data_IF_266801458738
#
_entry.id   IF_266801458738
#
_cell.length_a   1.000
_cell.length_b   1.000
_cell.length_c   1.000
_cell.angle_alpha   90.00
_cell.angle_beta   90.00
_cell.angle_gamma   90.00
#
_symmetry.space_group_name_H-M   'P 1'
#
loop_
_entity.id
_entity.type
_entity.pdbx_description
1 polymer ?
#
# COMPACT_ATOMS: atom_id res chain seq x y z
N UNK A 1 -62.28 -7.71 46.02
CA UNK A 1 -62.22 -6.66 45.53
C UNK A 1 -61.01 -5.97 46.46
N UNK A 2 -60.93 -6.09 47.68
CA UNK A 2 -59.56 -5.71 48.55
C UNK A 2 -58.37 -6.21 48.13
N UNK A 3 -58.07 -7.60 47.64
CA UNK A 3 -57.23 -8.64 47.78
C UNK A 3 -56.49 -8.24 46.33
N UNK A 4 -57.30 -7.91 45.03
CA UNK A 4 -56.84 -7.61 43.66
C UNK A 4 -56.05 -6.42 43.60
N UNK A 5 -56.75 -5.19 44.43
CA UNK A 5 -56.42 -4.19 44.64
C UNK A 5 -54.62 -3.97 45.50
N UNK A 6 -54.92 -5.01 46.32
CA UNK A 6 -53.39 -4.96 47.10
C UNK A 6 -52.08 -5.21 45.94
N UNK A 7 -53.17 -6.15 45.35
CA UNK A 7 -51.82 -7.13 44.51
C UNK A 7 -51.28 -5.98 43.34
N UNK A 8 -52.44 -5.32 42.66
CA UNK A 8 -52.48 -4.31 41.79
C UNK A 8 -51.45 -3.58 42.39
N UNK A 9 -51.59 -2.87 43.39
CA UNK A 9 -50.66 -1.49 44.46
C UNK A 9 -49.27 -2.50 44.58
N UNK A 10 -49.04 -3.54 44.60
CA UNK A 10 -47.90 -4.05 45.22
C UNK A 10 -46.98 -4.40 43.38
N UNK A 11 -47.69 -5.11 42.81
CA UNK A 11 -46.81 -4.94 41.28
C UNK A 11 -46.57 -3.54 40.78
N UNK A 12 -47.61 -2.05 40.67
CA UNK A 12 -47.03 -0.81 40.99
C UNK A 12 -45.70 -0.42 41.83
N UNK A 13 -45.91 -0.59 42.78
CA UNK A 13 -44.61 -0.23 43.46
C UNK A 13 -43.29 -0.98 43.16
N UNK A 14 -43.70 -2.36 42.71
CA UNK A 14 -42.17 -2.86 41.88
C UNK A 14 -41.76 -2.65 40.88
N UNK A 15 -42.63 -2.29 39.74
CA UNK A 15 -42.46 -1.29 38.71
C UNK A 15 -41.81 0.09 39.02
N UNK A 16 -42.34 0.53 40.08
CA UNK A 16 -41.41 2.04 40.06
C UNK A 16 -40.30 1.56 41.05
N UNK A 17 -40.29 0.74 41.63
CA UNK A 17 -38.56 0.52 42.05
C UNK A 17 -37.62 0.20 41.44
N UNK A 18 -37.83 -0.02 40.32
CA UNK A 18 -36.78 -0.36 38.83
C UNK A 18 -36.41 0.60 38.23
N UNK A 19 -36.86 2.07 38.68
CA UNK A 19 -36.56 3.26 37.69
C UNK A 19 -36.05 4.09 38.99
N UNK A 20 -35.51 3.81 39.58
CA UNK A 20 -33.98 4.40 40.12
C UNK A 20 -32.66 4.37 39.45
N UNK A 21 -32.38 4.98 39.22
CA UNK A 21 -30.83 5.41 38.30
C UNK A 21 -29.84 5.19 39.50
N UNK A 22 -29.14 3.63 39.05
CA UNK A 22 -27.79 3.48 39.56
C UNK A 22 -26.53 4.22 40.24
N UNK A 23 -26.66 5.83 39.18
CA UNK A 23 -24.97 6.55 39.56
C UNK A 23 -24.32 5.68 38.87
N UNK A 24 -24.06 4.77 38.55
CA UNK A 24 -22.95 4.20 37.97
C UNK A 24 -22.53 4.35 36.65
N UNK A 25 -21.43 5.12 36.57
CA UNK A 25 -20.76 5.12 35.33
C UNK A 25 -19.73 4.81 34.66
N UNK A 26 -19.64 4.05 33.29
CA UNK A 26 -18.71 3.61 32.48
C UNK A 26 -18.23 4.72 31.49
N UNK A 27 -16.82 5.07 31.62
CA UNK A 27 -16.13 6.11 30.36
C UNK A 27 -14.44 5.19 30.57
N UNK A 28 -14.13 5.64 29.34
CA UNK A 28 -13.04 5.05 28.70
C UNK A 28 -12.33 5.54 28.12
N UNK A 29 -11.55 4.52 27.09
CA UNK A 29 -11.17 5.16 25.40
C UNK A 29 -11.02 4.07 24.77
N UNK A 30 -10.98 3.96 23.09
CA UNK A 30 -11.06 2.67 22.18
C UNK A 30 -9.53 2.87 21.46
N UNK A 31 -8.62 2.24 21.11
CA UNK A 31 -7.48 2.64 20.71
C UNK A 31 -7.43 1.54 20.25
N UNK A 32 -6.49 1.94 18.62
CA UNK A 32 -6.05 0.97 17.71
C UNK A 32 -4.73 -0.06 18.27
N UNK A 33 -4.41 -1.30 18.59
CA UNK A 33 -3.59 -1.85 19.12
C UNK A 33 -2.61 -2.28 18.89
N UNK A 34 -2.23 -1.85 17.28
CA UNK A 34 -0.97 -1.59 16.73
C UNK A 34 -0.56 -0.35 16.51
N UNK A 35 -1.10 0.71 16.15
CA UNK A 35 -0.88 2.03 16.16
C UNK A 35 -0.89 3.06 17.54
N UNK A 36 -1.74 2.46 18.32
CA UNK A 36 -1.93 3.37 19.81
C UNK A 36 -2.94 4.42 19.35
N UNK A 37 -3.53 4.71 17.98
CA UNK A 37 -4.31 5.44 17.63
C UNK A 37 -5.50 5.36 18.45
N UNK A 38 -6.12 6.63 18.59
CA UNK A 38 -7.06 6.64 19.32
C UNK A 38 -8.50 6.63 18.07
N UNK A 39 -9.55 5.69 18.46
CA UNK A 39 -10.66 5.20 17.24
C UNK A 39 -12.05 5.86 17.49
N UNK A 40 -12.39 6.98 17.20
CA UNK A 40 -13.58 7.61 17.04
C UNK A 40 -14.44 6.86 16.55
N UNK A 41 -15.47 7.18 17.44
CA UNK A 41 -17.11 6.43 16.67
C UNK A 41 -17.32 5.27 16.93
N UNK A 42 -16.26 4.78 17.81
CA UNK A 42 -16.27 3.01 17.96
C UNK A 42 -17.90 3.36 19.03
N UNK A 43 -18.73 1.96 18.53
CA UNK A 43 -19.81 1.43 19.58
C UNK A 43 -19.08 0.83 20.74
N UNK A 44 -19.68 0.85 21.71
CA UNK A 44 -19.78 0.19 23.31
C UNK A 44 -20.70 0.20 23.23
N UNK A 45 -20.89 -1.32 23.94
CA UNK A 45 -22.43 -1.38 24.10
C UNK A 45 -22.21 -3.05 26.04
N UNK A 46 -23.62 -2.75 26.56
CA UNK A 46 -23.45 -3.70 27.31
C UNK A 46 -24.27 -4.59 27.46
N UNK A 47 -23.10 -6.02 27.30
CA UNK A 47 -23.67 -7.43 26.55
C UNK A 47 -24.95 -7.74 27.31
N UNK A 48 -26.03 -8.24 26.45
CA UNK A 48 -27.26 -8.79 27.46
C UNK A 48 -28.57 -7.40 27.62
N UNK A 49 -27.97 -5.97 27.27
CA UNK A 49 -29.10 -4.93 27.40
C UNK A 49 -28.91 -4.12 26.09
N UNK A 50 -29.76 -3.20 26.23
CA UNK A 50 -30.16 -2.33 25.24
C UNK A 50 -29.33 -1.21 25.47
N UNK A 51 -28.19 -0.62 26.05
CA UNK A 51 -27.45 0.27 26.43
C UNK A 51 -26.32 0.18 25.72
N UNK A 52 -26.29 1.38 24.92
CA UNK A 52 -24.84 1.38 24.17
C UNK A 52 -24.89 2.99 23.97
N UNK A 53 -23.27 3.30 23.67
CA UNK A 53 -22.79 4.71 23.08
C UNK A 53 -22.17 4.68 22.09
N UNK A 54 -21.68 5.62 21.57
CA UNK A 54 -20.89 6.14 20.76
C UNK A 54 -19.60 6.77 21.42
N UNK A 55 -18.40 6.37 20.76
CA UNK A 55 -17.07 7.36 21.16
C UNK A 55 -17.29 8.64 20.52
N UNK A 56 -17.52 9.36 21.02
CA UNK A 56 -16.52 10.83 20.11
C UNK A 56 -15.18 10.90 19.45
N UNK A 57 -15.17 12.13 18.75
CA UNK A 57 -14.24 12.00 17.76
C UNK A 57 -12.45 12.19 18.37
N UNK A 58 -12.48 12.01 19.68
CA UNK A 58 -11.23 11.74 20.49
C UNK A 58 -11.12 10.21 20.95
N UNK A 59 -12.21 9.43 20.31
CA UNK A 59 -12.21 8.10 20.60
C UNK A 59 -12.54 7.68 22.14
N UNK A 60 -12.89 8.54 23.06
CA UNK A 60 -13.97 8.81 24.59
C UNK A 60 -14.62 8.18 24.30
N UNK A 61 -15.74 7.44 25.69
CA UNK A 61 -16.61 7.35 26.04
C UNK A 61 -17.22 7.60 27.23
N UNK A 62 -18.19 8.02 27.55
CA UNK A 62 -19.27 8.22 28.96
C UNK A 62 -20.31 7.11 28.94
N UNK A 63 -20.96 6.70 29.63
CA UNK A 63 -22.28 6.17 29.80
C UNK A 63 -22.66 6.35 31.13
N UNK A 64 -23.92 6.41 31.67
CA UNK A 64 -24.43 6.46 33.11
C UNK A 64 -25.65 5.61 33.36
N UNK A 65 -26.20 5.28 34.30
CA UNK A 65 -27.29 4.67 34.74
C UNK A 65 -27.00 2.65 34.58
N UNK A 66 -26.07 2.25 34.84
CA UNK A 66 -25.24 1.04 34.10
C UNK A 66 -26.05 0.23 35.25
N UNK A 67 -26.44 -1.05 34.88
CA UNK A 67 -26.74 -2.50 35.53
C UNK A 67 -25.09 -2.74 36.63
N UNK A 68 -26.02 -2.35 38.06
CA UNK A 68 -24.64 -3.02 38.90
C UNK A 68 -24.36 -4.16 39.06
N UNK A 69 -22.95 -4.53 39.40
CA UNK A 69 -22.22 -5.92 39.48
C UNK A 69 -21.71 -6.12 37.90
N UNK A 70 -21.21 -7.47 37.84
CA UNK A 70 -20.63 -7.60 36.59
C UNK A 70 -21.32 -7.54 35.58
N UNK A 71 -20.62 -6.62 34.50
CA UNK A 71 -20.64 -6.24 33.62
C UNK A 71 -19.86 -6.78 32.11
N UNK A 72 -20.71 -7.13 31.00
CA UNK A 72 -19.47 -7.77 30.14
C UNK A 72 -19.65 -6.33 28.53
N UNK A 73 -18.55 -5.61 28.75
CA UNK A 73 -18.78 -4.56 28.54
C UNK A 73 -17.84 -4.97 26.35
N UNK A 74 -18.57 -4.35 25.38
CA UNK A 74 -18.01 -4.69 24.31
C UNK A 74 -17.81 -3.44 23.43
N UNK A 75 -16.72 -3.56 22.82
CA UNK A 75 -16.54 -2.66 21.73
C UNK A 75 -16.27 -2.92 20.04
N UNK A 76 -16.80 -2.42 19.58
CA UNK A 76 -16.85 -2.72 18.77
C UNK A 76 -17.23 -1.33 17.24
N UNK A 77 -15.63 -1.88 16.03
CA UNK A 77 -15.44 -0.42 15.08
C UNK A 77 -15.42 -1.67 13.58
N UNK A 78 -16.28 -1.09 12.96
CA UNK A 78 -15.99 -1.44 11.57
C UNK A 78 -14.85 -1.73 11.20
N UNK A 79 -14.28 -2.99 10.54
CA UNK A 79 -12.48 -3.13 10.41
C UNK A 79 -11.71 -3.17 11.85
N UNK A 80 -12.27 -3.50 12.71
CA UNK A 80 -11.73 -3.70 13.78
C UNK A 80 -11.97 -5.54 14.42
N UNK A 81 -11.88 -6.14 15.64
CA UNK A 81 -11.75 -7.25 16.12
C UNK A 81 -13.00 -6.77 17.19
N UNK A 82 -14.22 -6.93 17.52
CA UNK A 82 -14.65 -6.52 18.71
C UNK A 82 -13.73 -7.24 19.84
N UNK A 83 -14.00 -6.42 20.65
CA UNK A 83 -13.55 -6.89 22.41
C UNK A 83 -14.30 -6.67 23.53
N UNK A 84 -14.16 -8.09 24.35
CA UNK A 84 -15.03 -7.84 25.08
C UNK A 84 -14.07 -7.56 26.19
N UNK A 85 -14.93 -6.96 27.43
CA UNK A 85 -14.54 -6.61 28.78
C UNK A 85 -15.12 -6.63 29.64
N UNK A 86 -14.71 -7.50 31.22
CA UNK A 86 -15.32 -7.52 31.65
C UNK A 86 -15.42 -6.52 32.80
N UNK A 87 -16.33 -5.91 33.49
CA UNK A 87 -16.00 -4.50 34.75
C UNK A 87 -16.91 -4.93 35.59
N UNK A 88 -16.86 -4.42 36.81
CA UNK A 88 -17.40 -4.26 37.80
C UNK A 88 -18.51 -2.80 38.26
N UNK A 89 -19.34 -2.27 37.76
CA UNK A 89 -20.17 -1.73 38.17
C UNK A 89 -20.88 -1.39 39.56
N UNK A 90 -20.71 -0.03 40.20
CA UNK A 90 -20.61 -0.31 41.78
C UNK A 90 -21.59 1.01 41.53
N UNK A 91 -22.53 0.99 42.45
CA UNK A 91 -23.46 2.26 42.70
C UNK A 91 -22.29 3.46 43.27
N UNK A 92 -23.19 4.85 42.53
CA UNK A 92 -22.37 6.28 42.88
C UNK A 92 -21.02 5.82 42.79
N UNK A 93 -20.28 5.06 41.52
CA UNK A 93 -18.67 5.25 40.99
C UNK A 93 -18.55 4.72 39.64
N UNK A 94 -17.39 5.77 39.31
CA UNK A 94 -17.40 5.85 37.45
C UNK A 94 -16.09 4.67 37.49
N UNK A 95 -16.78 3.59 36.76
CA UNK A 95 -15.48 2.77 36.61
C UNK A 95 -14.81 2.76 35.30
N UNK A 96 -13.23 3.07 34.94
CA UNK A 96 -12.35 2.84 33.88
C UNK A 96 -12.33 1.53 32.70
N UNK A 97 -13.19 1.72 31.29
CA UNK A 97 -12.76 0.53 30.67
C UNK A 97 -12.05 1.09 29.42
N UNK A 98 -10.84 0.43 29.12
CA UNK A 98 -9.90 0.50 27.91
C UNK A 98 -9.73 -0.37 26.95
N UNK A 99 -9.96 0.17 25.88
CA UNK A 99 -10.18 -1.42 24.69
C UNK A 99 -8.96 -0.94 23.76
N UNK A 100 -8.34 -1.87 23.53
CA UNK A 100 -7.34 -2.19 21.88
C UNK A 100 -7.68 -2.95 21.05
N UNK A 101 -8.70 -2.21 20.22
CA UNK A 101 -8.81 -3.57 19.13
C UNK A 101 -7.60 -3.64 18.01
N UNK A 102 -8.06 -5.37 17.59
CA UNK A 102 -6.68 -5.44 16.88
C UNK A 102 -7.28 -5.67 15.13
N UNK A 103 -7.09 -4.92 14.42
CA UNK A 103 -7.63 -4.71 12.98
C UNK A 103 -8.21 -6.17 12.46
N UNK A 104 -9.31 -6.50 11.92
CA UNK A 104 -9.77 -7.34 11.87
C UNK A 104 -9.63 -7.80 10.00
N UNK A 105 -8.50 -8.59 10.26
CA UNK A 105 -7.96 -9.40 8.19
C UNK A 105 -8.63 -9.57 7.56
N UNK A 106 -10.46 -10.00 7.94
CA UNK A 106 -11.08 -10.14 7.15
C UNK A 106 -11.61 -8.50 6.40
N UNK A 107 -11.81 -7.70 7.65
CA UNK A 107 -12.21 -6.35 6.77
C UNK A 107 -11.36 -5.53 6.53
N UNK A 108 -10.26 -5.55 7.01
CA UNK A 108 -9.39 -4.93 5.73
C UNK A 108 -9.19 -4.77 4.48
N UNK A 109 -10.07 -5.81 3.65
CA UNK A 109 -10.44 -5.37 2.53
C UNK A 109 -11.53 -4.16 2.10
N UNK A 110 -11.85 -3.78 3.23
CA UNK A 110 -12.96 -2.64 2.90
C UNK A 110 -12.55 -1.43 2.91
N UNK A 111 -11.75 -1.00 3.96
CA UNK A 111 -11.26 0.26 4.16
C UNK A 111 -10.27 0.69 3.03
N UNK A 112 -10.89 2.33 2.27
CA UNK A 112 -10.04 2.82 1.22
C UNK A 112 -10.08 3.95 1.38
N UNK A 113 -9.10 4.83 0.58
CA UNK A 113 -8.87 5.92 0.48
C UNK A 113 -8.96 7.03 -0.72
N UNK A 114 -8.88 5.79 -1.58
CA UNK A 114 -8.25 6.92 -3.09
C UNK A 114 -9.94 6.95 -3.69
N UNK A 115 -10.88 6.52 -3.53
CA UNK A 115 -12.17 6.90 -3.81
C UNK A 115 -12.54 8.18 -3.74
N UNK A 116 -12.19 8.70 -2.91
CA UNK A 116 -12.66 9.99 -2.45
C UNK A 116 -11.93 11.27 -1.97
N UNK A 117 -10.45 10.71 -1.58
CA UNK A 117 -9.17 11.53 -0.88
C UNK A 117 -9.59 11.37 0.21
N UNK A 118 -10.69 10.93 1.37
CA UNK A 118 -10.67 10.47 2.71
C UNK A 118 -10.91 9.04 2.96
N UNK A 119 -10.52 8.99 4.24
CA UNK A 119 -10.91 7.32 4.82
C UNK A 119 -12.40 7.35 4.53
N UNK A 120 -12.71 5.89 3.78
CA UNK A 120 -14.45 5.14 3.56
C UNK A 120 -14.06 3.92 3.52
N UNK A 121 -15.08 3.37 4.39
CA UNK A 121 -15.38 1.68 3.89
C UNK A 121 -15.89 1.63 2.24
N UNK A 122 -15.15 0.91 1.47
CA UNK A 122 -15.24 0.31 0.04
C UNK A 122 -16.72 0.21 -0.37
N UNK A 123 -17.71 -0.13 0.40
CA UNK A 123 -19.06 -0.15 0.36
C UNK A 123 -19.88 1.04 0.43
N UNK A 124 -19.30 2.31 0.85
CA UNK A 124 -19.76 3.43 1.08
C UNK A 124 -18.83 4.46 -0.12
N UNK A 125 -18.40 3.87 -1.41
CA UNK A 125 -17.19 4.76 -1.85
C UNK A 125 -18.52 4.11 -3.50
N UNK A 126 -18.66 5.32 -4.02
CA UNK A 126 -19.26 5.63 -5.14
C UNK A 126 -18.57 4.31 -6.39
N UNK A 127 -17.44 4.66 -6.15
CA UNK A 127 -16.44 3.89 -6.99
C UNK A 127 -15.75 3.16 -7.14
N UNK A 128 -16.02 1.83 -8.22
CA UNK A 128 -15.70 0.06 -7.88
C UNK A 128 -14.03 0.71 -7.16
N UNK A 129 -13.99 0.34 -6.75
CA UNK A 129 -12.26 -0.09 -5.58
C UNK A 129 -12.23 -1.16 -5.38
N UNK A 130 -11.11 -1.45 -5.67
CA UNK A 130 -10.36 -2.99 -5.39
C UNK A 130 -8.70 -2.68 -4.38
N UNK A 131 -9.24 -3.28 -3.38
CA UNK A 131 -7.87 -3.28 -2.16
C UNK A 131 -6.69 -4.76 -2.48
N UNK A 132 -5.62 -4.39 -2.59
CA UNK A 132 -5.08 -5.91 -2.56
C UNK A 132 -3.90 -5.44 -1.35
N UNK A 133 -4.02 -6.13 -0.09
CA UNK A 133 -3.64 -6.01 1.12
C UNK A 133 -2.05 -6.52 1.04
N UNK A 134 -1.02 -5.92 2.09
CA UNK A 134 0.42 -6.64 2.47
C UNK A 134 0.28 -8.32 2.43
N UNK A 135 -0.89 -8.55 2.97
CA UNK A 135 -0.84 -10.12 2.90
C UNK A 135 -1.40 -10.84 1.86
N UNK A 136 -2.03 -9.73 0.58
CA UNK A 136 -1.92 -10.52 -0.41
C UNK A 136 -1.00 -10.47 -1.46
N UNK A 137 -0.42 -9.57 -1.37
CA UNK A 137 0.98 -9.27 -1.60
C UNK A 137 1.86 -10.38 -1.67
N UNK A 138 2.39 -10.48 -0.50
CA UNK A 138 2.96 -11.80 -0.08
C UNK A 138 2.49 -13.19 -0.41
N UNK A 139 0.73 -13.55 -0.68
CA UNK A 139 0.89 -14.73 -1.05
C UNK A 139 0.84 -14.55 -2.83
N UNK A 140 0.69 -13.73 -3.22
CA UNK A 140 1.18 -13.83 -4.98
C UNK A 140 2.52 -13.68 -4.75
N UNK A 141 3.43 -13.86 -4.05
CA UNK A 141 4.83 -13.62 -4.05
C UNK A 141 5.16 -12.56 -4.75
N UNK A 142 4.77 -11.18 -4.87
CA UNK A 142 4.83 -10.30 -5.80
C UNK A 142 6.12 -9.27 -5.20
N UNK A 143 6.77 -8.86 -6.07
CA UNK A 143 8.10 -8.71 -6.15
C UNK A 143 8.25 -6.95 -6.36
N UNK A 144 7.45 -6.30 -7.27
CA UNK A 144 6.89 -5.01 -7.59
C UNK A 144 5.87 -4.81 -8.02
N UNK A 145 5.45 -3.57 -8.06
CA UNK A 145 3.72 -2.98 -8.41
C UNK A 145 3.35 -4.20 -9.69
N UNK A 146 4.04 -4.68 -10.68
CA UNK A 146 3.33 -5.06 -11.84
C UNK A 146 2.70 -6.68 -11.32
N UNK A 147 3.93 -7.46 -10.22
CA UNK A 147 3.24 -8.84 -9.92
C UNK A 147 2.54 -8.49 -8.97
N UNK A 148 2.05 -7.88 -8.50
CA UNK A 148 0.72 -7.31 -7.80
C UNK A 148 -0.43 -7.01 -8.12
N UNK A 149 -0.33 -6.19 -9.45
CA UNK A 149 -1.49 -6.37 -10.40
C UNK A 149 -1.77 -7.07 -11.32
N UNK A 150 -0.93 -8.05 -11.86
CA UNK A 150 -0.89 -9.50 -12.69
C UNK A 150 -2.24 -10.29 -12.19
N UNK A 151 -3.04 -10.66 -13.01
CA UNK A 151 -4.18 -11.05 -12.96
C UNK A 151 -5.67 -10.59 -12.55
N UNK A 152 -5.29 -9.15 -11.97
CA UNK A 152 -6.31 -8.70 -11.41
C UNK A 152 -7.41 -8.32 -12.72
N UNK A 153 -8.74 -8.60 -12.17
CA UNK A 153 -9.95 -8.49 -13.33
C UNK A 153 -9.75 -7.04 -13.95
N UNK A 154 -10.08 -6.49 -15.25
CA UNK A 154 -9.89 -5.50 -15.87
C UNK A 154 -8.46 -4.41 -15.35
N UNK A 155 -7.03 -5.24 -15.33
CA UNK A 155 -5.87 -5.01 -15.46
C UNK A 155 -5.33 -5.70 -16.48
N UNK A 156 -4.48 -5.44 -17.04
CA UNK A 156 -3.67 -6.22 -18.43
C UNK A 156 -1.73 -5.62 -17.94
N UNK A 157 -0.79 -6.74 -17.78
CA UNK A 157 0.19 -5.61 -17.24
C UNK A 157 1.14 -6.25 -18.83
N UNK A 158 1.04 -5.81 -19.53
CA UNK A 158 2.20 -6.30 -20.93
C UNK A 158 3.20 -5.98 -21.09
N UNK A 159 3.95 -6.59 -21.23
CA UNK A 159 5.33 -6.62 -22.15
C UNK A 159 5.68 -6.16 -23.32
N UNK A 160 6.17 -4.84 -23.11
CA UNK A 160 5.94 -4.42 -24.73
C UNK A 160 7.35 -4.60 -25.82
N UNK A 161 8.77 -4.84 -25.04
CA UNK A 161 10.26 -4.63 -25.84
C UNK A 161 10.60 -5.91 -24.99
N UNK A 162 11.35 -6.77 -25.96
CA UNK A 162 12.14 -8.13 -25.63
C UNK A 162 13.54 -7.79 -25.09
N UNK A 163 14.12 -6.41 -25.67
CA UNK A 163 15.59 -5.69 -25.32
C UNK A 163 15.79 -5.01 -23.98
N UNK A 164 14.60 -4.59 -24.09
CA UNK A 164 14.43 -3.28 -22.58
C UNK A 164 13.91 -3.93 -21.54
N UNK A 165 13.08 -5.54 -21.37
CA UNK A 165 12.08 -5.46 -20.58
C UNK A 165 10.53 -4.59 -20.62
N UNK A 166 10.90 -3.32 -21.18
CA UNK A 166 9.65 -2.70 -20.79
C UNK A 166 7.83 -3.14 -20.82
N UNK A 167 7.65 -2.84 -19.41
CA UNK A 167 6.06 -3.69 -18.94
C UNK A 167 5.59 -2.01 -18.94
N UNK A 168 4.04 -1.97 -19.21
CA UNK A 168 2.87 -0.91 -19.16
C UNK A 168 1.98 -1.99 -18.46
N UNK A 169 1.54 -1.16 -17.34
CA UNK A 169 -0.40 -0.98 -16.78
C UNK A 169 -1.48 -0.99 -18.09
N UNK A 170 -2.43 -1.88 -18.81
CA UNK A 170 -3.45 -0.97 -19.24
C UNK A 170 -4.80 -1.67 -18.29
N UNK A 171 -5.47 -0.46 -18.21
CA UNK A 171 -6.98 -0.83 -17.35
C UNK A 171 -8.09 0.07 -18.40
N UNK A 172 -9.12 -1.53 -18.43
CA UNK A 172 -10.21 -1.26 -18.79
C UNK A 172 -9.91 -0.87 -20.28
N UNK A 173 -8.81 -1.63 -20.52
CA UNK A 173 -8.30 -1.62 -22.46
C UNK A 173 -7.66 -0.38 -22.46
N UNK A 174 -7.36 0.96 -21.86
CA UNK A 174 -6.93 1.92 -22.21
C UNK A 174 -5.35 1.62 -22.49
N UNK A 175 -4.44 2.71 -22.57
CA UNK A 175 -3.26 2.50 -22.48
C UNK A 175 -2.57 3.02 -21.04
N UNK A 176 -1.83 3.39 -21.07
CA UNK A 176 -0.79 3.23 -19.68
C UNK A 176 -0.73 5.06 -19.13
N UNK A 177 -0.98 5.39 -20.49
CA UNK A 177 -0.93 7.12 -20.11
C UNK A 177 -2.27 7.69 -19.53
N UNK A 178 -3.50 6.90 -19.35
CA UNK A 178 -4.84 7.01 -19.00
C UNK A 178 -5.29 6.64 -17.63
N UNK A 179 -4.00 5.91 -16.75
CA UNK A 179 -4.14 5.46 -15.75
C UNK A 179 -3.04 6.18 -14.99
N UNK A 180 -3.77 6.87 -13.54
CA UNK A 180 -2.62 7.73 -12.89
C UNK A 180 -2.29 6.79 -11.38
N UNK A 181 -1.01 6.73 -11.89
CA UNK A 181 -0.46 6.74 -10.24
C UNK A 181 -0.23 7.41 -8.90
N UNK A 182 -0.48 6.85 -8.21
CA UNK A 182 -0.31 7.59 -7.07
C UNK A 182 0.67 6.93 -5.49
N UNK A 183 1.03 7.53 -4.56
CA UNK A 183 1.67 7.17 -3.67
C UNK A 183 1.32 8.07 -2.48
N UNK A 184 0.54 7.30 -1.75
CA UNK A 184 -0.12 7.86 -0.08
C UNK A 184 -1.19 9.33 -0.93
N UNK A 185 -1.98 8.76 -2.06
CA UNK A 185 -2.59 10.05 -2.50
C UNK A 185 -2.21 10.88 -3.32
N UNK A 186 -0.14 11.54 -3.60
CA UNK A 186 -0.01 11.90 -4.26
C UNK A 186 0.51 11.51 -5.81
N UNK A 187 0.41 12.15 -7.05
CA UNK A 187 0.74 11.62 -8.18
C UNK A 187 2.34 11.30 -7.88
N UNK A 188 2.87 10.10 -8.52
CA UNK A 188 3.84 9.67 -8.93
C UNK A 188 4.41 10.40 -10.32
N UNK A 189 5.08 11.55 -9.97
CA UNK A 189 5.40 12.19 -11.18
C UNK A 189 6.97 11.41 -12.02
N UNK A 190 6.80 11.29 -13.38
CA UNK A 190 7.66 11.24 -14.09
C UNK A 190 6.70 10.69 -15.75
N UNK A 191 6.97 11.14 -16.78
CA UNK A 191 6.63 10.38 -18.05
C UNK A 191 7.37 9.59 -17.93
N UNK A 192 7.88 8.82 -17.35
CA UNK A 192 8.76 7.78 -17.51
C UNK A 192 7.96 6.63 -16.58
N UNK A 193 7.54 7.32 -15.10
CA UNK A 193 7.30 6.37 -14.30
C UNK A 193 6.20 5.33 -14.28
N UNK A 194 5.26 6.32 -15.58
CA UNK A 194 4.12 5.18 -16.17
C UNK A 194 4.47 4.32 -16.94
N UNK A 195 5.55 3.88 -17.07
CA UNK A 195 6.87 3.14 -18.23
C UNK A 195 7.50 1.91 -17.32
N UNK A 196 7.98 2.50 -16.98
CA UNK A 196 9.18 1.37 -15.77
C UNK A 196 8.92 1.77 -14.40
N UNK A 197 8.84 3.35 -13.64
CA UNK A 197 8.22 3.45 -12.37
C UNK A 197 7.34 2.02 -11.63
N UNK A 198 6.34 1.41 -11.69
CA UNK A 198 5.61 0.72 -11.33
C UNK A 198 6.96 -0.52 -10.77
N UNK A 199 7.55 -1.08 -11.80
CA UNK A 199 8.24 -1.85 -11.56
C UNK A 199 8.94 -2.25 -10.46
N UNK A 200 9.92 -0.56 -10.56
CA UNK A 200 11.35 -0.07 -9.40
C UNK A 200 10.42 -0.10 -8.24
N UNK A 201 9.07 -0.21 -8.13
CA UNK A 201 8.98 0.01 -6.68
C UNK A 201 8.73 -1.15 -6.21
N UNK A 202 9.91 -1.50 -5.08
CA UNK A 202 9.10 -2.81 -4.29
C UNK A 202 8.19 -3.18 -2.98
N UNK A 203 7.66 -4.14 -2.83
CA UNK A 203 6.52 -4.82 -2.18
C UNK A 203 6.69 -4.45 -0.69
N UNK A 204 7.74 -3.67 -0.19
CA UNK A 204 8.27 -4.42 1.20
C UNK A 204 7.80 -3.16 2.10
N UNK A 205 7.61 -2.08 0.95
CA UNK A 205 7.12 -0.77 2.08
C UNK A 205 5.77 -1.00 1.90
N UNK A 206 4.72 -1.66 1.33
CA UNK A 206 3.80 -1.46 1.00
C UNK A 206 2.38 -1.87 2.26
N UNK A 207 2.06 -1.36 2.35
CA UNK A 207 0.51 -1.81 3.72
C UNK A 207 -0.64 -1.96 2.06
N UNK A 208 -1.19 -1.76 1.31
CA UNK A 208 -1.82 -2.07 0.68
C UNK A 208 -1.69 -0.88 -0.85
N UNK A 209 -2.38 -1.94 -1.77
CA UNK A 209 -2.77 -1.03 -2.90
C UNK A 209 -4.06 -0.94 -3.44
N UNK A 210 -4.41 0.30 -3.78
CA UNK A 210 -5.55 0.23 -3.99
C UNK A 210 -6.03 0.63 -5.47
N UNK A 211 -6.85 0.25 -5.82
CA UNK A 211 -7.11 0.03 -7.49
C UNK A 211 -8.88 1.03 -7.72
N UNK A 212 -8.62 1.96 -8.28
CA UNK A 212 -10.29 2.71 -8.55
C UNK A 212 -9.82 2.65 -9.92
N UNK A 213 -10.99 1.73 -10.23
CA UNK A 213 -11.44 1.52 -11.93
C UNK A 213 -12.53 2.27 -12.31
N UNK A 214 -12.04 3.44 -13.57
CA UNK A 214 -13.14 4.12 -14.03
C UNK A 214 -12.53 5.78 -14.17
N UNK A 215 -13.43 6.37 -14.67
CA UNK A 215 -13.20 8.00 -14.76
C UNK A 215 -12.88 8.52 -13.09
N UNK A 216 -11.69 8.77 -12.72
CA UNK A 216 -11.15 9.07 -11.79
C UNK A 216 -10.61 10.88 -12.11
N UNK A 217 -10.83 11.22 -12.73
CA UNK A 217 -10.07 12.23 -13.86
C UNK A 217 -10.31 13.84 -12.77
N UNK A 218 -11.43 13.85 -12.25
CA UNK A 218 -12.41 15.11 -11.12
C UNK A 218 -11.88 14.93 -9.97
N UNK A 219 -10.81 13.93 -9.47
CA UNK A 219 -10.37 14.02 -8.22
C UNK A 219 -8.31 13.85 -8.16
N UNK A 220 -7.79 12.91 -9.72
CA UNK A 220 -6.74 13.05 -10.03
C UNK A 220 -6.21 13.49 -11.40
N UNK A 221 -6.47 14.11 -12.21
CA UNK A 221 -6.63 15.04 -13.02
C UNK A 221 -6.42 14.00 -14.48
N UNK A 222 -5.91 14.14 -15.51
CA UNK A 222 -6.40 14.28 -17.25
C UNK A 222 -5.86 12.68 -17.08
N UNK A 223 -5.08 12.27 -16.55
CA UNK A 223 -4.40 11.33 -16.13
C UNK A 223 -5.22 10.22 -15.81
N UNK A 224 -5.70 10.53 -15.03
CA UNK A 224 -6.98 8.83 -14.44
C UNK A 224 -8.33 8.89 -15.16
N UNK A 225 -8.23 8.72 -16.55
CA UNK A 225 -9.54 8.59 -17.35
C UNK A 225 -9.54 7.22 -17.16
N UNK A 226 -8.84 5.78 -17.20
CA UNK A 226 -9.17 4.52 -17.31
C UNK A 226 -8.97 4.42 -15.50
N UNK A 227 -8.93 4.67 -14.09
CA UNK A 227 -8.76 4.99 -12.98
C UNK A 227 -7.19 5.48 -12.93
N UNK A 228 -7.20 4.91 -11.17
CA UNK A 228 -5.88 5.21 -9.95
C UNK A 228 -5.63 3.88 -9.47
N UNK A 229 -3.91 4.33 -9.37
CA UNK A 229 -3.47 2.91 -8.73
C UNK A 229 -2.80 3.76 -7.56
N UNK A 230 -3.57 3.63 -6.66
CA UNK A 230 -2.76 4.16 -5.26
C UNK A 230 -2.01 3.14 -4.24
N UNK A 231 -0.44 2.99 -4.28
CA UNK A 231 0.06 2.67 -2.93
C UNK A 231 -0.19 3.55 -1.84
N UNK A 232 -0.03 2.84 -1.36
CA UNK A 232 -0.25 3.23 0.17
C UNK A 232 1.05 2.40 0.90
N UNK A 233 1.65 3.57 1.92
CA UNK A 233 2.68 2.76 2.27
C UNK A 233 2.29 2.44 3.98
N UNK A 234 3.23 1.72 4.21
CA UNK A 234 3.18 0.88 5.96
C UNK A 234 3.54 1.91 6.88
N UNK A 235 3.27 2.36 8.12
CA UNK A 235 3.37 3.29 8.87
C UNK A 235 3.92 2.53 10.17
N UNK A 236 4.77 3.23 10.76
CA UNK A 236 5.83 2.51 12.14
C UNK A 236 4.75 1.85 13.26
N UNK A 237 4.46 0.97 13.27
CA UNK A 237 3.89 -0.30 14.30
C UNK A 237 4.44 0.39 15.74
N UNK A 238 3.54 0.55 16.82
CA UNK A 238 4.40 0.63 18.26
C UNK A 238 5.19 -0.54 19.06
N UNK A 239 4.80 -1.56 18.59
CA UNK A 239 5.92 -2.64 19.18
C UNK A 239 7.14 -2.69 17.94
N UNK A 240 8.40 -2.75 18.19
CA UNK A 240 9.10 -2.53 17.09
C UNK A 240 9.12 -4.38 16.36
N UNK A 241 9.40 -3.99 15.39
CA UNK A 241 9.14 -5.35 14.29
C UNK A 241 10.26 -5.22 13.66
N UNK A 242 11.03 -6.70 12.63
CA UNK A 242 12.24 -6.81 12.08
C UNK A 242 11.42 -7.80 11.35
N UNK A 243 11.48 -7.40 9.67
CA UNK A 243 11.18 -8.85 8.84
C UNK A 243 12.82 -8.90 7.52
N UNK A 244 12.73 -10.00 7.92
CA UNK A 244 13.73 -10.41 6.79
C UNK A 244 12.49 -11.59 5.82
N UNK A 245 13.16 -11.01 4.02
CA UNK A 245 12.05 -12.44 3.32
C UNK A 245 13.50 -12.63 2.47
N UNK A 246 13.47 -13.89 2.13
CA UNK A 246 15.03 -14.23 1.10
C UNK A 246 14.09 -15.18 -0.05
N UNK A 247 14.07 -15.15 -0.74
CA UNK A 247 13.74 -15.94 -1.94
C UNK A 247 14.55 -16.26 -3.23
N UNK A 248 14.40 -17.54 -3.72
CA UNK A 248 15.29 -17.75 -4.89
C UNK A 248 14.70 -19.01 -5.63
N UNK A 249 14.62 -18.37 -6.69
CA UNK A 249 13.61 -19.34 -8.08
C UNK A 249 14.44 -19.99 -9.30
N UNK A 250 14.01 -19.87 -10.08
CA UNK A 250 14.45 -20.65 -11.38
C UNK A 250 15.23 -19.17 -11.73
N UNK A 251 15.58 -19.15 -13.41
CA UNK A 251 16.45 -18.20 -13.87
C UNK A 251 17.09 -17.44 -13.42
N UNK A 252 18.06 -17.76 -12.14
CA UNK A 252 18.19 -17.27 -11.20
C UNK A 252 18.30 -16.27 -10.43
N UNK A 253 16.78 -16.27 -9.82
CA UNK A 253 16.24 -15.31 -9.35
C UNK A 253 16.34 -15.09 -7.93
N UNK A 254 16.96 -14.19 -7.45
CA UNK A 254 17.28 -13.67 -6.50
C UNK A 254 16.70 -12.53 -5.77
N UNK A 255 15.71 -12.87 -4.46
CA UNK A 255 15.35 -11.72 -3.92
C UNK A 255 15.46 -11.77 -2.19
N UNK A 256 16.11 -10.48 -1.59
CA UNK A 256 16.69 -10.46 -0.70
C UNK A 256 15.50 -8.95 0.23
N UNK A 257 14.85 -9.21 0.80
CA UNK A 257 14.24 -7.82 1.22
C UNK A 257 14.43 -8.08 2.58
N UNK A 258 14.42 -6.73 3.49
CA UNK A 258 14.49 -6.59 5.51
C UNK A 258 13.28 -5.38 5.14
N UNK A 259 13.08 -5.44 6.13
CA UNK A 259 12.41 -4.18 6.74
C UNK A 259 12.54 -3.75 8.18
N UNK A 260 12.42 -2.51 8.76
CA UNK A 260 12.55 -2.42 10.58
C UNK A 260 11.70 -1.68 10.80
N UNK A 261 10.64 -1.36 12.05
CA UNK A 261 9.57 -0.81 12.13
C UNK A 261 9.57 -0.24 13.64
N UNK A 262 10.14 0.86 13.74
CA UNK A 262 9.53 1.11 15.47
C UNK A 262 9.01 2.57 15.85
N UNK A 263 8.26 3.05 16.75
CA UNK A 263 7.97 3.59 17.28
C UNK A 263 7.65 3.94 18.80
N UNK A 264 8.32 5.36 19.15
CA UNK A 264 8.55 5.59 20.24
C UNK A 264 8.03 6.73 21.06
N UNK A 265 7.05 6.68 21.61
CA UNK A 265 6.07 8.06 21.83
C UNK A 265 5.56 8.13 20.31
N UNK A 266 6.19 9.95 20.14
CA UNK A 266 5.64 10.58 18.97
C UNK A 266 6.60 10.65 17.76
N UNK A 267 7.60 9.97 17.90
CA UNK A 267 8.22 9.40 16.88
C UNK A 267 8.38 7.87 15.90
N UNK A 268 8.04 8.08 15.27
CA UNK A 268 7.75 6.83 14.34
C UNK A 268 9.53 6.49 13.47
N UNK A 269 10.01 5.43 12.77
CA UNK A 269 10.76 5.15 12.46
C UNK A 269 10.28 3.51 11.20
N UNK A 270 10.56 3.85 9.98
CA UNK A 270 10.59 2.79 8.93
C UNK A 270 11.82 2.88 7.72
N UNK A 271 12.33 1.80 8.18
CA UNK A 271 13.67 1.43 7.34
C UNK A 271 13.49 0.08 5.79
N UNK A 272 13.47 0.36 5.21
CA UNK A 272 13.12 -0.83 4.21
C UNK A 272 14.54 -0.88 3.15
N UNK A 273 15.17 -2.04 2.94
CA UNK A 273 16.09 -2.53 1.89
C UNK A 273 15.32 -3.52 0.82
N UNK A 274 15.71 -3.75 -0.40
CA UNK A 274 15.35 -4.95 -1.12
C UNK A 274 16.11 -4.55 -1.82
N UNK A 275 16.69 -5.83 -2.50
CA UNK A 275 17.68 -6.28 -3.87
C UNK A 275 17.13 -7.72 -4.52
N UNK A 276 16.62 -7.38 -5.61
CA UNK A 276 16.27 -8.15 -6.83
C UNK A 276 17.13 -8.43 -7.60
N UNK A 277 17.40 -9.78 -7.96
CA UNK A 277 18.18 -10.50 -9.31
C UNK A 277 17.76 -11.39 -10.12
N UNK A 278 18.17 -10.99 -11.51
CA UNK A 278 16.66 -12.29 -12.21
C UNK A 278 18.25 -11.86 -13.53
N UNK A 279 18.69 -13.75 -14.06
CA UNK A 279 19.36 -14.07 -14.95
C UNK A 279 18.21 -13.71 -15.98
N UNK A 280 19.06 -13.40 -17.22
CA UNK A 280 18.19 -13.22 -18.68
C UNK A 280 18.13 -14.39 -19.05
N UNK A 281 17.23 -14.60 -19.72
CA UNK A 281 16.31 -16.14 -20.21
C UNK A 281 16.19 -16.16 -21.95
N UNK A 282 17.08 -16.68 -22.66
CA UNK A 282 16.32 -17.47 -23.82
C UNK A 282 15.31 -18.05 -23.66
N UNK A 283 14.16 -18.15 -23.73
CA UNK A 283 12.81 -18.77 -24.20
C UNK A 283 12.20 -19.39 -25.17
N UNK A 284 12.69 -18.09 -25.88
CA UNK A 284 11.89 -18.56 -27.80
C UNK A 284 12.62 -19.71 -28.25
N UNK A 285 11.92 -20.43 -28.61
CA UNK A 285 12.73 -21.73 -30.03
C UNK A 285 11.73 -20.87 -31.20
N UNK A 286 12.46 -19.99 -31.81
CA UNK A 286 12.52 -19.40 -32.78
C UNK A 286 12.57 -20.36 -34.13
N UNK A 287 11.42 -21.53 -34.64
CA UNK A 287 11.33 -21.67 -35.51
C UNK A 287 10.15 -21.34 -36.39
N UNK A 288 10.59 -20.98 -37.91
CA UNK A 288 9.22 -20.75 -38.63
C UNK A 288 8.65 -21.73 -38.97
N UNK A 289 9.21 -22.84 -38.90
CA UNK A 289 8.16 -24.38 -38.94
C UNK A 289 8.66 -25.03 -37.75
N UNK A 290 7.23 -26.01 -37.70
CA UNK A 290 7.11 -27.19 -36.55
C UNK A 290 8.53 -28.11 -36.64
N UNK A 291 9.62 -28.08 -37.88
CA UNK A 291 10.65 -28.85 -37.39
C UNK A 291 11.90 -28.33 -37.34
N UNK A 292 11.95 -26.76 -37.17
CA UNK A 292 13.41 -26.26 -36.73
C UNK A 292 12.97 -26.00 -35.62
N UNK A 293 12.40 -27.12 -34.62
CA UNK A 293 12.12 -26.56 -32.68
C UNK A 293 13.11 -27.04 -32.77
N UNK A 294 14.22 -26.43 -31.94
CA UNK A 294 14.69 -26.48 -30.87
C UNK A 294 16.48 -26.02 -30.53
N UNK A 295 16.30 -24.87 -31.57
CA UNK A 295 17.84 -23.89 -31.23
C UNK A 295 17.23 -22.70 -30.70
N UNK A 296 17.91 -22.08 -29.45
CA UNK A 296 17.45 -21.09 -29.02
C UNK A 296 18.60 -20.08 -30.09
N UNK A 297 18.08 -18.94 -30.39
CA UNK A 297 18.49 -18.10 -30.98
C UNK A 297 19.51 -17.10 -30.55
N UNK A 298 19.64 -17.44 -29.24
CA UNK A 298 20.69 -16.09 -28.40
C UNK A 298 20.67 -14.83 -28.21
N UNK A 299 19.18 -14.53 -28.02
CA UNK A 299 18.58 -13.23 -28.22
C UNK A 299 17.62 -13.79 -26.62
N UNK A 300 17.91 -12.53 -25.32
CA UNK A 300 17.07 -12.82 -24.43
C UNK A 300 15.24 -12.34 -24.51
N UNK A 301 14.90 -12.82 -24.54
CA UNK A 301 13.05 -13.08 -24.25
C UNK A 301 13.11 -12.22 -22.70
N UNK A 302 13.70 -12.27 -21.53
CA UNK A 302 13.84 -11.74 -20.42
C UNK A 302 15.11 -11.26 -20.31
N UNK A 303 15.21 -9.45 -20.36
CA UNK A 303 16.57 -9.26 -19.58
C UNK A 303 16.86 -9.41 -18.36
N UNK A 304 18.26 -9.15 -17.96
CA UNK A 304 18.91 -9.58 -17.10
C UNK A 304 18.66 -8.38 -16.16
N UNK A 305 18.03 -8.51 -15.15
CA UNK A 305 18.12 -6.92 -14.05
C UNK A 305 18.51 -7.38 -12.49
N UNK A 306 19.03 -6.26 -11.97
CA UNK A 306 19.52 -6.10 -10.80
C UNK A 306 18.87 -4.79 -10.22
N UNK A 307 18.43 -4.84 -9.42
CA UNK A 307 17.49 -3.61 -8.57
C UNK A 307 17.77 -3.69 -7.28
N UNK A 308 18.33 -2.54 -6.47
CA UNK A 308 18.03 -2.04 -5.74
C UNK A 308 17.76 -0.87 -4.91
N UNK A 309 16.57 -0.95 -4.05
CA UNK A 309 15.71 -0.17 -3.53
C UNK A 309 16.00 -0.11 -1.78
N UNK A 310 16.22 1.04 -1.39
CA UNK A 310 15.69 1.63 0.20
C UNK A 310 15.05 2.83 0.16
N UNK A 311 14.77 2.39 1.53
CA UNK A 311 13.86 3.54 2.03
C UNK A 311 13.90 3.90 2.99
N UNK A 312 13.93 4.94 4.15
CA UNK A 312 13.85 5.33 5.48
C UNK A 312 12.77 6.49 5.40
N UNK A 313 12.02 6.38 6.33
CA UNK A 313 10.73 7.54 6.80
C UNK A 313 10.47 7.35 7.92
N UNK A 314 10.55 8.53 8.44
CA UNK A 314 10.15 9.00 9.89
C UNK A 314 8.88 9.68 9.74
N UNK A 315 8.14 9.71 10.85
CA UNK A 315 6.92 9.86 11.48
C UNK A 315 7.18 10.51 12.51
N UNK A 316 6.31 11.82 12.45
CA UNK A 316 6.27 12.55 13.86
C UNK A 316 4.66 13.25 14.59
N UNK A 317 4.67 12.32 15.02
CA UNK A 317 2.93 12.49 15.47
C UNK A 317 2.57 13.91 16.54
N UNK A 318 1.80 14.51 16.37
CA UNK A 318 1.30 15.32 17.02
C UNK A 318 2.42 16.88 17.23
N UNK A 319 3.14 16.62 15.67
CA UNK A 319 4.54 18.13 16.16
C UNK A 319 3.67 19.29 16.79
N UNK A 320 2.91 19.66 16.40
CA UNK A 320 2.81 21.17 16.86
C UNK A 320 1.16 21.61 17.41
N UNK A 321 -0.13 20.11 16.73
CA UNK A 321 -1.35 19.98 17.70
C UNK A 321 -1.70 18.80 18.29
N UNK A 322 -3.10 18.53 18.52
CA UNK A 322 -3.52 17.04 18.62
C UNK A 322 -3.93 16.49 17.74
N UNK A 323 -3.45 15.48 17.40
CA UNK A 323 -3.71 14.68 16.07
C UNK A 323 -3.07 15.02 14.94
N UNK A 324 -1.93 16.30 14.86
CA UNK A 324 -1.73 16.37 13.46
C UNK A 324 -0.53 15.06 13.37
N UNK A 325 -0.12 15.16 12.42
CA UNK A 325 1.14 14.28 11.45
C UNK A 325 1.66 14.56 10.32
N UNK A 326 3.55 14.89 10.80
CA UNK A 326 4.20 15.19 10.16
C UNK A 326 5.13 13.80 9.68
N UNK A 327 5.59 13.57 8.29
CA UNK A 327 5.87 12.61 7.35
C UNK A 327 7.03 12.97 6.67
N UNK A 328 8.61 12.24 6.76
CA UNK A 328 9.48 12.76 5.87
C UNK A 328 10.12 11.40 5.48
N UNK A 329 9.68 10.91 4.04
CA UNK A 329 9.96 9.58 3.46
C UNK A 329 11.33 9.92 2.84
N UNK A 330 11.68 9.24 2.36
CA UNK A 330 13.25 9.36 1.13
C UNK A 330 13.65 7.89 0.88
N UNK A 331 13.20 7.68 -0.20
CA UNK A 331 13.83 6.75 -0.86
C UNK A 331 14.67 6.26 -2.20
N UNK A 332 15.72 5.70 -2.28
CA UNK A 332 16.93 5.61 -3.56
C UNK A 332 16.28 4.20 -4.11
N UNK A 333 16.65 4.15 -5.47
CA UNK A 333 16.50 2.78 -6.38
C UNK A 333 17.50 3.29 -7.51
N UNK A 334 18.58 1.91 -7.26
CA UNK A 334 19.34 1.97 -8.67
C UNK A 334 19.19 0.18 -9.15
N UNK A 335 19.32 1.07 -10.59
CA UNK A 335 18.52 -0.76 -11.57
C UNK A 335 19.66 -0.80 -12.60
N UNK A 336 19.84 -2.00 -12.83
CA UNK A 336 21.03 -1.70 -13.88
C UNK A 336 20.31 -3.30 -14.93
N UNK A 337 20.25 -3.34 -15.76
CA UNK A 337 18.93 -3.94 -17.14
C UNK A 337 20.50 -4.36 -17.97
N UNK A 338 20.13 -5.61 -18.97
CA UNK A 338 21.05 -5.84 -19.85
C UNK A 338 19.83 -6.92 -20.96
N UNK A 339 19.79 -6.29 -22.12
CA UNK A 339 18.82 -7.67 -22.74
C UNK A 339 20.26 -7.38 -24.56
N UNK A 340 19.05 -8.41 -25.22
CA UNK A 340 19.88 -8.79 -26.43
C UNK A 340 20.58 -9.75 -26.81
N UNK A 341 21.42 -9.76 -27.40
CA UNK A 341 22.29 -10.75 -28.04
C UNK A 341 22.92 -11.43 -26.44
N UNK A 342 23.17 -12.66 -26.20
CA UNK A 342 23.71 -13.34 -25.04
C UNK A 342 24.38 -14.01 -25.57
N UNK A 343 24.93 -14.46 -26.65
CA UNK A 343 26.42 -14.58 -26.85
C UNK A 343 27.64 -14.45 -26.35
N UNK A 344 28.69 -15.55 -26.08
CA UNK A 344 29.57 -15.06 -25.22
C UNK A 344 29.80 -13.55 -24.29
N UNK A 345 30.87 -13.15 -24.21
CA UNK A 345 31.01 -11.77 -23.31
C UNK A 345 29.93 -10.62 -24.20
N UNK A 346 29.51 -10.63 -25.21
CA UNK A 346 29.48 -9.55 -26.10
C UNK A 346 27.75 -8.92 -24.87
N UNK A 347 27.26 -10.26 -24.23
CA UNK A 347 25.95 -9.42 -23.73
C UNK A 347 26.49 -8.26 -22.53
N UNK A 348 27.51 -8.68 -22.17
CA UNK A 348 27.96 -7.28 -21.26
C UNK A 348 28.28 -6.14 -21.21
N UNK A 349 28.29 -6.77 -23.06
CA UNK A 349 29.03 -5.50 -23.56
C UNK A 349 28.10 -4.32 -23.83
N UNK A 350 27.96 -3.07 -23.63
CA UNK A 350 26.59 -2.22 -24.24
C UNK A 350 26.76 -1.36 -25.58
N UNK A 351 28.19 -1.47 -26.05
CA UNK A 351 28.47 -1.78 -27.46
C UNK A 351 28.34 -2.81 -28.59
N UNK A 352 28.07 -4.20 -27.95
CA UNK A 352 27.78 -4.88 -29.00
C UNK A 352 26.49 -4.98 -29.71
N UNK A 353 26.44 -5.81 -30.85
CA UNK A 353 25.45 -5.94 -31.78
C UNK A 353 24.36 -6.49 -31.20
N UNK A 354 22.88 -5.95 -31.28
CA UNK A 354 21.72 -6.37 -31.03
C UNK A 354 21.45 -6.37 -28.99
N UNK A 355 22.86 -5.28 -28.85
CA UNK A 355 22.35 -5.19 -26.97
C UNK A 355 22.02 -4.28 -26.57
N UNK A 356 21.06 -4.03 -25.24
CA UNK A 356 20.40 -2.70 -24.89
C UNK A 356 21.50 -2.80 -23.58
N UNK A 357 21.50 -1.73 -23.03
CA UNK A 357 21.68 -1.70 -21.33
C UNK A 357 21.27 -0.55 -21.04
N UNK A 358 20.45 -0.75 -20.09
CA UNK A 358 20.02 0.46 -18.62
C UNK A 358 20.18 0.27 -17.52
N UNK A 359 20.65 1.87 -17.35
CA UNK A 359 20.99 1.68 -15.83
C UNK A 359 19.89 3.19 -15.37
N UNK A 360 19.00 3.02 -14.20
CA UNK A 360 18.42 4.21 -13.65
C UNK A 360 18.62 4.41 -12.46
N UNK A 361 19.26 5.43 -12.01
CA UNK A 361 19.26 5.90 -10.77
C UNK A 361 18.06 6.98 -10.19
N UNK A 362 17.43 6.50 -9.11
CA UNK A 362 16.44 7.81 -8.64
C UNK A 362 16.17 7.57 -6.95
N UNK A 363 16.30 9.08 -6.55
CA UNK A 363 16.59 9.35 -4.98
C UNK A 363 14.76 10.16 -5.24
N UNK A 364 13.46 9.94 -4.62
CA UNK A 364 12.80 10.40 -4.27
C UNK A 364 12.70 10.74 -2.73
N UNK A 365 12.33 12.12 -2.43
CA UNK A 365 12.18 12.73 -1.23
C UNK A 365 10.77 13.19 -0.90
N UNK A 366 9.91 13.01 0.02
CA UNK A 366 8.53 13.35 0.23
C UNK A 366 8.49 14.33 1.94
N UNK A 367 7.92 15.33 1.82
CA UNK A 367 7.55 15.68 3.02
C UNK A 367 5.85 15.89 3.11
N UNK A 368 5.34 14.96 4.20
CA UNK A 368 3.53 15.62 4.12
C UNK A 368 3.46 15.90 5.05
N UNK A 369 1.99 16.81 5.90
CA UNK A 369 1.77 17.57 6.59
C UNK A 369 0.18 17.16 6.52
N UNK A 370 -0.28 16.38 7.82
CA UNK A 370 -1.90 16.10 7.54
C UNK A 370 -2.23 16.99 9.11
N UNK A 371 -3.17 17.68 9.15
CA UNK A 371 -4.06 18.67 10.19
C UNK A 371 -5.27 18.44 10.39
N UNK A 372 -6.44 17.37 11.32
CA UNK A 372 -7.25 17.10 11.27
C UNK A 372 -7.84 18.70 12.01
N UNK A 373 -9.17 18.95 11.01
CA UNK A 373 -9.33 20.11 11.35
C UNK A 373 -11.17 19.89 11.77
N UNK A 374 -11.04 19.51 13.37
CA UNK A 374 -12.16 19.06 14.08
C UNK A 374 -12.81 17.47 13.36
N UNK A 375 -13.97 17.26 13.67
CA UNK A 375 -14.27 15.96 13.05
C UNK A 375 -14.84 15.15 11.81
N UNK A 376 -14.09 16.61 10.71
CA UNK A 376 -15.29 16.35 9.38
C UNK A 376 -14.26 16.73 8.08
N UNK A 377 -12.82 17.46 8.98
CA UNK A 377 -12.43 17.95 7.92
C UNK A 377 -10.68 17.92 8.25
N UNK A 378 -9.86 17.72 6.93
CA UNK A 378 -8.43 17.58 6.97
C UNK A 378 -7.77 18.66 6.27
N UNK A 379 -6.71 18.91 6.45
CA UNK A 379 -5.76 19.57 5.69
C UNK A 379 -4.34 19.33 5.04
N UNK A 380 -4.38 18.68 3.99
CA UNK A 380 -2.96 17.79 4.08
C UNK A 380 -2.20 19.42 3.14
N UNK A 381 -1.16 18.81 3.34
CA UNK A 381 0.19 19.66 2.73
C UNK A 381 0.98 18.65 2.53
N UNK A 382 1.62 18.45 0.77
CA UNK A 382 2.74 17.80 0.80
C UNK A 382 3.55 18.64 -0.60
N UNK A 383 4.74 17.82 -0.49
CA UNK A 383 5.90 18.30 -0.97
C UNK A 383 6.96 17.25 -1.38
N UNK A 384 7.22 17.01 -2.50
CA UNK A 384 7.78 16.37 -2.97
C UNK A 384 8.96 16.45 -3.88
N UNK A 385 10.04 15.88 -3.61
CA UNK A 385 11.19 16.08 -4.85
C UNK A 385 11.84 14.73 -5.33
N UNK A 386 11.78 14.70 -6.81
CA UNK A 386 12.15 13.88 -7.19
C UNK A 386 13.50 13.83 -8.48
N UNK A 387 14.66 13.33 -7.96
CA UNK A 387 15.85 13.29 -8.92
C UNK A 387 15.93 11.60 -9.63
N UNK A 388 15.91 12.04 -11.05
CA UNK A 388 15.67 10.79 -11.69
C UNK A 388 16.73 10.85 -12.93
N UNK A 389 17.87 10.10 -13.08
CA UNK A 389 18.26 9.55 -13.72
C UNK A 389 18.57 8.40 -14.68
N UNK A 390 18.41 8.40 -16.18
CA UNK A 390 18.34 7.12 -16.70
C UNK A 390 19.34 7.34 -17.85
N UNK A 391 20.24 6.15 -18.49
CA UNK A 391 20.97 6.31 -19.15
C UNK A 391 20.72 4.88 -20.05
N UNK A 392 20.65 4.62 -21.23
CA UNK A 392 19.86 3.28 -22.42
C UNK A 392 21.44 3.57 -23.15
N UNK A 393 21.71 2.66 -23.58
CA UNK A 393 23.27 2.58 -24.66
C UNK A 393 22.25 1.55 -25.10
N UNK A 394 21.97 1.48 -27.09
CA UNK A 394 21.73 0.55 -27.08
C UNK A 394 22.82 0.40 -28.95
N UNK A 395 22.92 -0.64 -29.61
CA UNK A 395 23.98 -0.79 -30.62
C UNK A 395 23.35 0.07 -31.74
N UNK A 396 22.13 0.44 -31.78
CA UNK A 396 21.70 1.44 -33.31
C UNK A 396 22.35 2.22 -33.65
N UNK A 397 23.38 2.84 -32.83
CA UNK A 397 24.11 3.66 -33.24
C UNK A 397 25.54 2.81 -33.79
N UNK A 398 25.91 1.95 -33.53
CA UNK A 398 27.12 0.94 -34.07
C UNK A 398 26.57 0.63 -35.36
N UNK A 399 25.56 0.08 -34.96
CA UNK A 399 24.91 -0.66 -36.29
C UNK A 399 24.97 0.88 -37.75
N UNK A 400 24.21 1.50 -37.97
CA UNK A 400 24.10 2.65 -38.36
C UNK A 400 25.83 3.18 -38.99
N UNK A 401 26.26 3.48 -37.65
CA UNK A 401 27.67 3.97 -38.08
C UNK A 401 28.55 3.00 -38.95
N UNK A 402 28.18 1.33 -38.89
CA UNK A 402 29.23 0.27 -39.84
C UNK A 402 28.47 0.77 -40.79
N UNK A 403 27.19 0.79 -41.10
CA UNK A 403 26.53 0.82 -42.53
C UNK A 403 27.04 2.38 -43.54
N UNK A 404 27.13 2.83 -42.28
CA UNK A 404 27.93 4.53 -43.02
C UNK A 404 29.17 4.24 -43.49
N UNK A 405 29.99 3.34 -42.88
CA UNK A 405 31.38 3.14 -42.90
C UNK A 405 31.82 2.24 -43.96
N UNK A 406 30.65 1.18 -44.32
CA UNK A 406 30.44 0.18 -45.01
C UNK A 406 30.16 0.81 -46.38
N UNK A 407 30.03 1.52 -46.44
CA UNK A 407 29.70 2.98 -47.87
C UNK A 407 31.07 2.57 -48.81
N UNK A 408 31.03 2.61 -50.09
CA UNK A 408 32.49 2.13 -51.09
C UNK A 408 33.46 3.86 -51.07
N UNK A 409 33.14 4.83 -50.88
CA UNK A 409 33.82 5.80 -50.44
C UNK A 409 34.51 5.37 -49.26
N UNK A 410 34.37 5.05 -48.10
CA UNK A 410 34.90 4.93 -46.69
C UNK A 410 35.62 3.73 -46.47
N UNK A 411 36.41 3.03 -46.91
CA UNK A 411 36.51 1.49 -47.09
C UNK A 411 37.13 0.97 -45.48
N UNK A 412 37.92 2.30 -45.08
CA UNK A 412 38.23 2.07 -43.79
C UNK A 412 37.94 2.87 -42.68
N UNK A 413 36.98 1.88 -42.31
CA UNK A 413 36.23 2.37 -41.04
C UNK A 413 37.16 3.43 -39.98
N UNK A 414 36.25 4.76 -39.95
CA UNK A 414 36.91 5.43 -38.67
C UNK A 414 36.80 4.79 -37.76
N UNK A 415 37.90 4.83 -36.26
CA UNK A 415 36.94 4.27 -35.10
C UNK A 415 36.43 5.15 -34.70
N UNK A 416 34.88 5.30 -33.82
CA UNK A 416 34.50 5.99 -33.08
C UNK A 416 35.26 6.27 -32.09
N UNK A 417 35.67 7.61 -31.87
CA UNK A 417 36.34 8.37 -30.20
C UNK A 417 35.20 8.74 -29.29
#
# INVERSE_FOLDING_TARGET
>A
MKRNFTLFLSLLCAVIAMAQGTDAMLFGDVKAKETGAHLPYATITVKGTTLKTKCDASGHFKMSDLPLGKQIVVANLDGYQEQELEVEMIYGKGTGAYFKLDKDALELSQVVVTGTRTEHFVKNVPIRTEVLTSQALKRKNALNIYDALEGMPGIRVEQQCQFCNFSMVRMQGLGAEHTQVLLDGEPVYSGLAGVYGLQQMGTNDIDRLEVVKGAGSALYGSSAVAGAINIISKEPTLEPSVTADIQYGNFGHKSYKGAGSMRYKNIGLLVTAQRTEEDAVDATQDGLTRDVVKHKDQISDRVYSLMNNVGASIYIYSPFTHNDKLVLRTKAMDELRYGGNMKDNLFLNPYSEGTENIRTNRITTDLAYTLPLGSRSELNLAMAYVHHKRNATNDTFLSNYKEATTDATHPEGVSPD
#
